data_IF_918171034568
#
_entry.id   IF_918171034568
#
_cell.length_a   1.000
_cell.length_b   1.000
_cell.length_c   1.000
_cell.angle_alpha   90.00
_cell.angle_beta   90.00
_cell.angle_gamma   90.00
#
_symmetry.space_group_name_H-M   'P 1'
#
loop_
_entity.id
_entity.type
_entity.pdbx_description
1 polymer ?
#
# COMPACT_ATOMS: atom_id res chain seq x y z
N UNK A 1 -21.63 8.16 15.00
CA UNK A 1 -21.00 9.99 14.73
C UNK A 1 -19.71 9.32 14.26
N UNK A 2 -19.13 9.22 13.45
CA UNK A 2 -18.14 9.12 13.27
C UNK A 2 -17.85 9.60 11.24
N UNK A 3 -18.56 10.43 10.65
CA UNK A 3 -18.62 10.84 9.64
C UNK A 3 -17.43 12.10 9.00
N UNK A 4 -16.90 12.80 9.97
CA UNK A 4 -15.99 13.58 9.95
C UNK A 4 -14.81 12.96 9.95
N UNK A 5 -14.02 12.41 10.44
CA UNK A 5 -13.00 11.06 10.28
C UNK A 5 -12.96 10.46 8.82
N UNK A 6 -14.36 9.79 8.51
CA UNK A 6 -14.50 9.25 7.07
C UNK A 6 -14.58 10.38 6.07
N UNK A 7 -14.89 11.52 6.08
CA UNK A 7 -14.82 12.27 5.78
C UNK A 7 -13.69 13.03 5.16
N UNK A 8 -12.71 13.63 6.39
CA UNK A 8 -11.49 14.05 6.00
C UNK A 8 -10.43 12.87 5.48
N UNK A 9 -10.80 11.71 5.79
CA UNK A 9 -9.84 10.98 4.77
C UNK A 9 -9.83 10.65 3.79
N UNK A 10 -11.32 11.15 3.00
CA UNK A 10 -11.83 10.65 1.52
C UNK A 10 -11.18 12.06 1.01
N UNK A 11 -11.30 12.83 1.50
CA UNK A 11 -10.26 14.25 1.10
C UNK A 11 -8.97 14.27 1.04
N UNK A 12 -8.40 13.22 1.83
CA UNK A 12 -6.78 13.03 1.61
C UNK A 12 -6.14 12.05 0.47
N UNK A 13 -7.16 11.20 0.67
CA UNK A 13 -7.35 10.11 -0.26
C UNK A 13 -6.87 10.69 -1.63
N UNK A 14 -8.06 11.85 -2.07
CA UNK A 14 -8.35 12.63 -3.60
C UNK A 14 -7.19 13.49 -3.36
N UNK A 15 -6.85 14.10 -2.00
CA UNK A 15 -5.48 14.78 -2.85
C UNK A 15 -3.95 14.34 -2.78
N UNK A 16 -3.89 13.02 -2.43
CA UNK A 16 -2.96 11.98 -2.44
C UNK A 16 -3.09 11.02 -3.72
N UNK A 17 -4.16 11.41 -4.25
CA UNK A 17 -4.29 10.91 -5.95
C UNK A 17 -3.92 12.06 -6.80
N UNK A 18 -4.21 12.86 -6.55
CA UNK A 18 -3.80 14.03 -7.32
C UNK A 18 -2.60 14.55 -7.18
N UNK A 19 -1.20 14.49 -5.99
CA UNK A 19 -0.03 13.91 -5.72
C UNK A 19 0.81 13.01 -6.75
N UNK A 20 -0.07 11.75 -6.40
CA UNK A 20 0.49 10.75 -7.40
C UNK A 20 0.35 10.90 -9.11
N UNK A 21 -0.72 11.96 -9.21
CA UNK A 21 -1.06 11.81 -10.94
C UNK A 21 0.05 13.44 -11.24
N UNK A 22 0.07 14.17 -10.09
CA UNK A 22 1.46 15.40 -10.48
C UNK A 22 2.81 14.59 -10.58
N UNK A 23 3.35 13.81 -9.66
CA UNK A 23 4.68 12.78 -9.89
C UNK A 23 4.74 11.75 -11.18
N UNK A 24 3.69 11.56 -11.43
CA UNK A 24 3.65 10.98 -13.16
C UNK A 24 4.00 11.42 -14.06
N UNK A 25 3.29 13.49 -14.18
CA UNK A 25 3.90 13.75 -15.02
C UNK A 25 4.98 14.47 -15.02
N UNK A 26 5.64 14.33 -13.79
CA UNK A 26 7.16 14.63 -13.43
C UNK A 26 7.67 13.63 -14.35
N UNK A 27 7.45 12.50 -14.39
CA UNK A 27 8.04 11.34 -14.29
C UNK A 27 8.17 11.49 -16.38
N UNK A 28 7.31 11.90 -16.48
CA UNK A 28 6.86 11.50 -18.45
C UNK A 28 7.84 13.01 -18.67
N UNK A 29 7.50 13.82 -17.93
CA UNK A 29 8.77 15.14 -18.37
C UNK A 29 10.25 14.89 -18.41
N UNK A 30 10.66 14.04 -17.24
CA UNK A 30 11.82 13.89 -16.98
C UNK A 30 12.22 12.71 -18.12
N UNK A 31 11.45 12.09 -18.03
CA UNK A 31 12.10 10.66 -19.39
C UNK A 31 12.53 11.79 -20.64
N UNK A 32 11.32 12.55 -21.21
CA UNK A 32 11.74 13.38 -22.28
C UNK A 32 13.20 13.62 -22.15
N UNK A 33 13.43 14.58 -20.89
CA UNK A 33 14.82 15.02 -21.03
C UNK A 33 16.17 14.26 -21.21
N UNK A 34 15.51 13.16 -20.34
CA UNK A 34 16.68 12.10 -20.63
C UNK A 34 17.19 11.98 -22.40
N UNK A 35 15.69 11.42 -22.64
CA UNK A 35 15.97 10.90 -24.50
C UNK A 35 16.34 12.07 -25.13
N UNK A 36 15.98 13.26 -25.01
CA UNK A 36 16.33 14.40 -25.47
C UNK A 36 18.28 14.49 -25.18
N UNK A 37 18.96 14.80 -23.89
CA UNK A 37 19.83 14.62 -23.49
C UNK A 37 20.44 13.42 -24.47
N UNK A 38 20.36 12.28 -24.74
CA UNK A 38 20.62 10.92 -25.15
C UNK A 38 21.04 11.15 -27.20
N UNK A 39 20.10 11.82 -27.24
CA UNK A 39 19.68 12.37 -28.59
C UNK A 39 20.54 13.09 -29.30
N UNK A 40 21.00 14.34 -28.63
CA UNK A 40 21.32 15.57 -29.19
C UNK A 40 22.49 15.45 -28.79
N UNK A 41 22.86 15.49 -27.89
CA UNK A 41 24.60 15.47 -26.98
C UNK A 41 25.23 14.11 -27.27
N UNK A 42 24.51 13.42 -27.17
CA UNK A 42 25.44 12.14 -26.88
C UNK A 42 25.83 11.93 -25.21
N UNK A 43 25.64 12.90 -24.48
CA UNK A 43 26.33 12.84 -22.79
C UNK A 43 24.95 12.00 -22.03
N UNK A 44 25.95 10.77 -22.03
CA UNK A 44 25.34 10.02 -20.98
C UNK A 44 25.26 9.69 -19.64
N UNK A 45 26.23 11.16 -18.76
CA UNK A 45 26.28 11.60 -17.54
C UNK A 45 24.59 12.00 -17.16
N UNK A 46 24.35 13.59 -18.37
CA UNK A 46 23.55 14.46 -18.20
C UNK A 46 21.92 13.63 -17.95
N UNK A 47 22.26 12.69 -19.24
CA UNK A 47 20.68 11.66 -19.54
C UNK A 47 20.80 10.17 -18.18
N UNK A 48 21.49 10.16 -17.43
CA UNK A 48 21.53 9.50 -16.39
C UNK A 48 20.80 10.28 -15.11
N UNK A 49 21.30 11.43 -14.98
CA UNK A 49 20.48 12.46 -14.11
C UNK A 49 19.07 12.29 -14.03
N UNK A 50 18.61 12.48 -15.85
CA UNK A 50 17.32 12.82 -16.04
C UNK A 50 16.57 11.53 -15.50
N UNK A 51 17.75 10.07 -15.95
CA UNK A 51 16.77 9.13 -15.63
C UNK A 51 16.57 9.08 -14.33
N UNK A 52 17.39 8.97 -13.37
CA UNK A 52 17.44 9.08 -12.07
C UNK A 52 16.07 9.96 -11.09
N UNK A 53 16.29 11.11 -11.69
CA UNK A 53 14.95 11.83 -11.50
C UNK A 53 13.38 11.18 -11.90
N UNK A 54 13.73 10.63 -12.98
CA UNK A 54 12.30 10.30 -13.64
C UNK A 54 12.18 8.69 -12.70
N UNK A 55 12.75 8.25 -12.58
CA UNK A 55 12.77 6.68 -11.77
C UNK A 55 12.47 7.48 -9.89
N UNK A 56 13.29 8.13 -9.67
CA UNK A 56 12.20 8.98 -8.45
C UNK A 56 11.17 9.37 -7.81
N UNK A 57 11.06 9.78 -9.27
CA UNK A 57 9.73 10.59 -9.61
C UNK A 57 8.33 9.49 -9.72
N UNK A 58 8.99 7.84 -10.04
CA UNK A 58 7.98 6.79 -10.65
C UNK A 58 8.01 6.01 -9.53
N UNK A 59 8.97 6.26 -8.10
CA UNK A 59 8.67 5.70 -6.95
C UNK A 59 7.78 6.07 -6.40
N UNK A 60 8.02 8.00 -6.42
CA UNK A 60 7.38 8.69 -5.50
C UNK A 60 5.67 8.41 -5.82
N UNK A 61 5.28 8.07 -7.39
CA UNK A 61 3.96 7.99 -8.06
C UNK A 61 3.04 6.53 -7.22
N UNK A 62 4.14 5.78 -7.07
CA UNK A 62 3.70 4.10 -6.59
C UNK A 62 3.39 4.45 -5.18
N UNK A 63 4.62 5.30 -4.42
CA UNK A 63 3.64 5.40 -3.30
C UNK A 63 2.67 6.05 -2.86
N UNK A 64 2.67 7.01 -3.49
CA UNK A 64 1.27 8.11 -3.04
C UNK A 64 -0.16 7.14 -3.96
N UNK A 65 0.31 6.19 -4.43
CA UNK A 65 -0.58 5.06 -4.56
C UNK A 65 -1.22 4.06 -3.77
N UNK A 66 -0.11 3.46 -3.59
CA UNK A 66 -0.48 2.79 -2.23
C UNK A 66 -0.90 3.76 -1.27
N UNK A 67 -0.17 4.78 -0.47
CA UNK A 67 -0.89 5.53 0.63
C UNK A 67 -2.27 5.72 0.09
N UNK A 68 -2.93 6.34 -1.19
CA UNK A 68 -3.94 6.50 -1.17
C UNK A 68 -5.28 5.14 -0.97
N UNK A 69 -4.67 3.71 -1.72
CA UNK A 69 -4.93 2.54 -1.10
C UNK A 69 -5.34 1.44 0.00
N UNK A 70 -4.50 2.12 0.82
CA UNK A 70 -4.18 1.97 2.01
C UNK A 70 -5.21 2.87 2.84
N UNK A 71 -5.20 4.51 2.21
CA UNK A 71 -6.25 5.52 3.13
C UNK A 71 -7.70 4.80 2.61
N UNK A 72 -7.76 4.47 1.65
CA UNK A 72 -9.37 3.90 1.25
C UNK A 72 -9.59 2.42 2.40
N UNK A 73 -8.68 1.42 2.42
CA UNK A 73 -9.19 0.33 2.81
C UNK A 73 -9.91 0.93 3.94
N UNK A 74 -8.77 1.78 4.92
CA UNK A 74 -9.53 2.32 6.30
C UNK A 74 -10.70 3.01 6.10
N UNK A 75 -11.05 3.89 5.22
CA UNK A 75 -11.98 4.31 4.64
C UNK A 75 -13.69 2.98 5.30
N UNK A 76 -12.94 1.53 4.12
CA UNK A 76 -13.74 1.03 3.96
C UNK A 76 -14.48 -0.08 5.96
N UNK A 77 -13.30 0.33 6.47
CA UNK A 77 -13.28 -0.45 8.09
C UNK A 77 -14.31 0.81 8.93
N UNK A 78 -13.82 2.17 8.44
CA UNK A 78 -14.71 2.98 9.10
C UNK A 78 -16.24 3.00 8.93
N UNK A 79 -16.82 2.91 7.24
CA UNK A 79 -18.06 2.27 6.87
C UNK A 79 -18.23 1.25 7.46
N UNK A 80 -17.64 -0.34 7.92
CA UNK A 80 -18.16 -1.73 8.19
C UNK A 80 -18.56 -1.31 9.89
N UNK A 81 -17.52 -0.35 10.53
CA UNK A 81 -17.88 -0.36 11.92
C UNK A 81 -18.74 0.24 12.26
N UNK A 82 -19.44 1.86 11.28
CA UNK A 82 -20.47 2.21 11.64
C UNK A 82 -21.76 1.50 10.93
N UNK A 83 -21.60 0.64 10.00
CA UNK A 83 -22.91 -0.55 9.77
C UNK A 83 -22.96 -1.21 10.97
N UNK A 84 -21.99 -1.89 11.86
CA UNK A 84 -22.37 -2.76 13.05
C UNK A 84 -22.96 -1.92 14.30
N UNK A 85 -22.05 -0.15 14.54
CA UNK A 85 -22.88 0.46 15.29
C UNK A 85 -24.25 0.67 14.95
N UNK A 86 -24.68 1.10 13.40
CA UNK A 86 -26.36 0.91 13.60
C UNK A 86 -27.26 -0.46 13.42
N UNK A 87 -26.72 -1.55 13.36
CA UNK A 87 -27.13 -2.96 13.76
C UNK A 87 -27.03 -2.75 15.22
N UNK A 88 -26.04 -2.74 16.13
CA UNK A 88 -26.01 -2.61 17.52
C UNK A 88 -27.62 -1.75 18.16
N UNK A 89 -27.73 -0.59 17.49
CA UNK A 89 -28.28 0.42 17.80
C UNK A 89 -30.24 -0.13 17.54
N UNK A 90 -30.30 -0.57 16.58
CA UNK A 90 -31.10 -1.45 15.92
C UNK A 90 -31.39 -2.57 17.10
N UNK A 91 -30.82 -3.48 17.21
CA UNK A 91 -31.28 -4.72 17.90
C UNK A 91 -31.18 -4.48 19.17
N UNK A 92 -30.55 -3.29 20.04
CA UNK A 92 -31.00 -2.49 21.09
C UNK A 92 -33.09 -1.74 21.39
N UNK A 93 -33.26 -1.43 19.75
CA UNK A 93 -34.39 -1.12 20.22
C UNK A 93 -35.13 -2.46 20.13
N UNK A 94 -34.61 -3.36 19.24
CA UNK A 94 -35.43 -4.87 19.31
C UNK A 94 -35.62 -5.20 20.68
N UNK A 95 -34.36 -5.07 21.20
CA UNK A 95 -34.45 -5.82 22.75
C UNK A 95 -35.20 -5.22 23.43
N UNK A 96 -35.69 -3.39 23.39
CA UNK A 96 -36.42 -2.86 24.19
C UNK A 96 -37.84 -3.39 23.66
N UNK A 97 -38.29 -3.38 22.54
CA UNK A 97 -39.80 -3.76 21.94
C UNK A 97 -39.76 -5.51 22.50
N UNK A 98 -38.72 -6.57 22.43
CA UNK A 98 -38.80 -7.74 23.03
C UNK A 98 -38.99 -7.73 24.49
N UNK A 99 -38.71 -7.05 25.42
CA UNK A 99 -38.90 -6.16 26.87
C UNK A 99 -40.53 -6.05 27.51
N UNK A 100 -40.99 -5.16 26.30
CA UNK A 100 -42.56 -4.65 26.41
C UNK A 100 -43.02 -6.09 25.94
N UNK A 101 -42.41 -6.94 24.69
CA UNK A 101 -43.27 -7.93 24.50
C UNK A 101 -43.19 -9.27 25.67
N UNK A 102 -41.96 -9.35 26.28
CA UNK A 102 -42.07 -10.19 27.38
C UNK A 102 -42.57 -10.02 28.29
N UNK A 103 -43.20 -8.41 29.18
CA UNK A 103 -44.28 -8.52 29.53
C UNK A 103 -45.55 -9.11 29.41
N UNK A 104 -45.95 -9.39 27.94
CA UNK A 104 -47.18 -10.22 27.21
C UNK A 104 -46.93 -11.52 27.21
N UNK A 105 -45.74 -12.81 27.58
CA UNK A 105 -45.66 -13.51 26.79
C UNK A 105 -46.66 -14.18 25.86
N UNK A 106 -45.55 -14.88 24.68
CA UNK A 106 -45.58 -15.81 23.73
C UNK A 106 -44.39 -16.35 23.67
N UNK A 107 -43.53 -17.47 24.01
CA UNK A 107 -42.03 -17.95 24.21
C UNK A 107 -41.48 -18.45 23.30
N UNK A 108 -42.61 -18.49 22.04
CA UNK A 108 -42.23 -19.29 20.74
C UNK A 108 -41.62 -18.82 19.82
N UNK A 109 -41.95 -17.24 19.76
CA UNK A 109 -41.30 -16.60 18.83
C UNK A 109 -39.67 -16.03 19.14
N UNK A 110 -39.29 -15.90 20.40
CA UNK A 110 -37.85 -16.12 20.77
C UNK A 110 -36.94 -17.02 20.18
N UNK A 111 -37.10 -18.33 20.24
CA UNK A 111 -36.47 -19.28 20.13
C UNK A 111 -36.30 -19.08 18.63
N UNK A 112 -36.82 -18.91 18.01
CA UNK A 112 -36.92 -18.53 16.33
C UNK A 112 -35.78 -17.73 15.94
N UNK A 113 -35.46 -16.41 16.48
CA UNK A 113 -34.86 -15.43 15.95
C UNK A 113 -33.76 -15.70 16.86
N UNK A 114 -33.44 -16.68 17.90
CA UNK A 114 -31.95 -16.74 18.23
C UNK A 114 -31.21 -17.49 17.46
N UNK A 115 -32.22 -18.28 17.36
CA UNK A 115 -31.47 -19.18 16.13
C UNK A 115 -31.11 -19.26 14.65
N UNK A 116 -31.62 -17.80 14.03
CA UNK A 116 -31.65 -17.63 13.22
C UNK A 116 -30.41 -16.44 13.33
N UNK A 117 -30.38 -16.14 14.45
CA UNK A 117 -28.74 -15.12 14.43
C UNK A 117 -27.53 -15.85 14.23
N UNK A 118 -27.86 -17.14 15.59
CA UNK A 118 -26.50 -18.33 15.44
C UNK A 118 -25.71 -18.72 14.07
N UNK A 119 -27.16 -19.30 13.10
CA UNK A 119 -26.34 -19.12 11.68
C UNK A 119 -26.21 -17.99 10.69
N UNK A 120 -26.67 -16.71 11.18
CA UNK A 120 -26.22 -15.46 10.21
C UNK A 120 -24.32 -15.44 11.19
N UNK A 121 -24.25 -15.45 11.94
CA UNK A 121 -22.95 -15.31 12.80
C UNK A 121 -21.75 -16.07 12.04
N UNK A 122 -22.33 -17.34 12.12
CA UNK A 122 -21.31 -18.68 12.00
C UNK A 122 -20.48 -18.17 10.41
N UNK A 123 -21.43 -17.74 9.26
CA UNK A 123 -20.94 -17.33 7.96
C UNK A 123 -20.09 -15.86 7.81
N UNK A 124 -20.17 -15.32 8.67
CA UNK A 124 -19.11 -13.81 8.88
C UNK A 124 -17.36 -14.29 9.19
N UNK A 125 -17.65 -15.00 10.35
CA UNK A 125 -16.31 -15.78 10.91
C UNK A 125 -15.29 -16.03 9.78
N UNK A 126 -16.18 -17.01 8.86
CA UNK A 126 -15.26 -17.61 7.74
C UNK A 126 -14.62 -17.03 7.13
N UNK A 127 -15.45 -15.47 7.03
CA UNK A 127 -14.74 -15.00 5.69
C UNK A 127 -13.67 -14.11 6.31
N UNK A 128 -13.51 -13.67 7.27
CA UNK A 128 -12.69 -12.93 8.30
C UNK A 128 -11.23 -13.90 7.68
N UNK A 129 -10.68 -14.89 7.96
CA UNK A 129 -9.74 -15.95 8.14
C UNK A 129 -9.20 -16.01 6.86
N UNK A 130 -9.80 -16.02 5.30
CA UNK A 130 -9.20 -16.12 3.80
C UNK A 130 -8.23 -14.82 3.63
N UNK A 131 -9.18 -13.59 4.22
CA UNK A 131 -8.17 -12.13 3.82
C UNK A 131 -7.18 -11.99 3.93
N UNK A 132 -6.71 -12.69 5.41
CA UNK A 132 -5.40 -12.19 6.32
C UNK A 132 -4.44 -12.75 5.31
N UNK A 133 -4.44 -14.12 5.16
CA UNK A 133 -3.64 -14.77 4.35
C UNK A 133 -2.64 -14.51 2.88
N UNK A 134 -3.58 -13.67 2.59
CA UNK A 134 -3.06 -13.11 1.10
C UNK A 134 -2.31 -11.89 0.54
N UNK A 135 -2.62 -11.17 2.15
CA UNK A 135 -1.95 -9.97 2.30
C UNK A 135 -0.68 -9.59 2.68
N UNK A 136 -0.25 -11.26 3.68
CA UNK A 136 1.16 -11.07 4.01
C UNK A 136 2.39 -11.05 3.27
N UNK A 137 1.66 -11.48 1.83
CA UNK A 137 3.02 -11.95 1.03
C UNK A 137 3.70 -10.87 0.11
N UNK A 138 2.78 -9.42 0.12
CA UNK A 138 3.25 -8.35 -0.85
C UNK A 138 3.64 -7.36 -0.58
N UNK A 139 4.22 -7.59 0.40
CA UNK A 139 5.29 -6.00 1.26
C UNK A 139 7.08 -6.79 1.45
N UNK A 140 7.68 -7.47 0.22
CA UNK A 140 9.19 -6.96 -0.19
C UNK A 140 9.42 -6.87 -1.52
N UNK A 141 9.91 -5.59 -1.70
CA UNK A 141 11.29 -4.82 -1.89
C UNK A 141 11.05 -3.32 -2.39
N UNK A 142 12.07 -2.99 -1.52
CA UNK A 142 12.68 -1.44 -1.59
C UNK A 142 13.45 -1.56 -3.10
N UNK A 143 12.98 -0.56 -4.21
CA UNK A 143 13.99 -0.26 -5.59
C UNK A 143 15.10 -0.85 -5.62
N UNK A 144 14.95 -1.91 -6.37
CA UNK A 144 16.26 -2.35 -7.35
C UNK A 144 17.09 -1.31 -7.78
N UNK A 145 18.60 -1.42 -7.67
CA UNK A 145 19.58 -0.92 -8.71
C UNK A 145 19.24 -1.20 -9.94
N UNK A 146 18.84 -2.28 -10.49
CA UNK A 146 18.52 -3.29 -11.99
C UNK A 146 17.43 -1.88 -12.36
N UNK A 147 16.85 -1.50 -11.32
CA UNK A 147 15.41 -0.96 -12.87
C UNK A 147 15.74 0.56 -13.30
N UNK A 148 16.94 0.58 -13.06
CA UNK A 148 17.64 2.00 -13.46
C UNK A 148 18.38 1.72 -14.81
N UNK A 149 19.03 0.41 -14.81
CA UNK A 149 19.63 0.33 -15.67
C UNK A 149 18.60 -0.02 -17.01
N UNK A 150 17.24 -0.95 -16.32
CA UNK A 150 16.51 -1.62 -17.47
C UNK A 150 15.52 -0.24 -17.72
N UNK A 151 15.13 0.78 -17.10
CA UNK A 151 15.08 1.89 -17.96
C UNK A 151 15.44 2.60 -18.82
N UNK A 152 16.86 2.70 -18.48
CA UNK A 152 17.77 3.12 -19.92
C UNK A 152 17.56 2.37 -20.92
N UNK A 153 17.41 1.34 -20.86
CA UNK A 153 17.76 0.13 -21.88
C UNK A 153 15.98 0.06 -22.74
N UNK A 154 15.19 0.24 -21.97
CA UNK A 154 13.88 0.52 -22.63
C UNK A 154 13.88 1.91 -23.20
N UNK A 155 14.30 3.09 -22.94
CA UNK A 155 14.30 4.31 -23.74
C UNK A 155 15.20 3.92 -24.80
N UNK A 156 16.39 3.52 -25.04
CA UNK A 156 17.63 2.87 -26.02
C UNK A 156 16.43 2.45 -27.24
N UNK A 157 16.28 0.80 -26.48
CA UNK A 157 15.69 0.31 -27.79
C UNK A 157 14.37 0.59 -28.26
N UNK A 158 13.36 1.78 -27.08
CA UNK A 158 12.34 1.86 -28.10
C UNK A 158 12.10 3.40 -29.01
N UNK A 159 14.02 3.82 -29.37
CA UNK A 159 14.18 4.87 -30.12
C UNK A 159 15.33 4.67 -31.23
N UNK A 160 16.02 3.09 -31.11
CA UNK A 160 16.94 2.81 -31.76
C UNK A 160 18.11 3.52 -31.34
N UNK A 161 18.30 3.19 -30.22
CA UNK A 161 19.59 4.74 -29.89
C UNK A 161 20.80 3.23 -29.38
N UNK A 162 21.89 3.41 -30.41
CA UNK A 162 22.84 2.25 -29.96
C UNK A 162 23.49 2.29 -28.56
N UNK A 163 23.39 2.10 -27.30
CA UNK A 163 23.89 2.38 -26.37
C UNK A 163 24.27 0.83 -25.75
N UNK A 164 23.93 0.26 -25.92
CA UNK A 164 24.33 -0.81 -25.26
C UNK A 164 26.00 -1.26 -24.77
N UNK A 165 26.56 -1.33 -25.46
CA UNK A 165 28.24 -1.14 -25.19
C UNK A 165 28.43 0.16 -24.38
N UNK A 166 28.14 0.52 -24.14
CA UNK A 166 28.21 2.04 -23.08
C UNK A 166 27.91 1.77 -21.81
N UNK A 167 26.22 1.34 -21.94
CA UNK A 167 25.54 1.09 -20.71
C UNK A 167 25.93 -0.01 -19.39
N UNK A 168 26.74 -1.08 -20.10
CA UNK A 168 27.03 -2.29 -19.35
C UNK A 168 28.79 -1.80 -19.03
N UNK A 169 29.53 -0.70 -19.86
CA UNK A 169 30.61 -0.21 -19.11
C UNK A 169 30.54 0.40 -17.89
N UNK A 170 29.86 1.17 -17.65
CA UNK A 170 29.35 1.54 -16.37
C UNK A 170 29.46 1.22 -14.73
N UNK A 171 30.33 1.89 -13.92
CA UNK A 171 30.08 0.78 -12.58
C UNK A 171 28.64 1.00 -11.83
N UNK A 172 27.98 0.09 -11.91
CA UNK A 172 27.07 0.00 -10.21
C UNK A 172 27.27 0.80 -9.10
N UNK A 173 26.77 2.16 -9.22
CA UNK A 173 26.84 2.70 -7.74
C UNK A 173 26.24 2.35 -6.67
N UNK A 174 26.66 1.20 -6.20
CA UNK A 174 25.67 0.64 -4.68
C UNK A 174 25.67 1.66 -4.07
N UNK A 175 25.24 3.10 -3.71
CA UNK A 175 24.23 3.57 -3.16
C UNK A 175 23.75 3.24 -2.16
N UNK A 176 24.38 2.05 -1.07
CA UNK A 176 24.08 1.10 0.47
C UNK A 176 23.47 2.53 1.10
N UNK A 177 22.04 2.91 1.02
CA UNK A 177 21.51 4.00 2.13
C UNK A 177 20.93 2.82 2.93
N UNK A 178 21.69 2.71 4.26
CA UNK A 178 20.90 2.33 5.45
C UNK A 178 19.58 2.72 6.16
N UNK A 179 18.65 2.06 5.61
CA UNK A 179 17.31 1.89 6.37
C UNK A 179 17.24 1.89 7.79
N UNK A 180 16.60 2.08 8.69
CA UNK A 180 16.70 2.42 10.02
C UNK A 180 16.13 1.51 10.32
N UNK A 181 15.48 0.25 9.82
CA UNK A 181 15.13 -1.19 10.31
C UNK A 181 15.92 -2.59 10.13
N UNK A 182 17.35 -1.90 9.15
CA UNK A 182 18.43 -3.47 8.87
C UNK A 182 19.59 -3.07 10.04
N UNK A 183 19.53 -1.53 11.05
CA UNK A 183 20.76 -1.62 12.17
C UNK A 183 20.13 -2.30 13.29
N UNK A 184 18.85 -2.15 13.11
CA UNK A 184 18.58 -3.14 14.80
C UNK A 184 18.59 -4.40 14.39
N UNK A 185 18.01 -5.07 13.02
CA UNK A 185 18.50 -6.41 12.79
C UNK A 185 20.28 -6.91 13.04
N UNK A 186 21.00 -6.36 12.05
CA UNK A 186 22.33 -6.53 12.72
C UNK A 186 22.71 -6.15 14.21
N UNK A 187 22.40 -5.44 14.53
CA UNK A 187 22.66 -5.18 16.03
C UNK A 187 22.00 -6.15 16.93
N UNK A 188 21.40 -6.93 16.80
CA UNK A 188 20.58 -8.36 17.48
C UNK A 188 21.14 -9.27 16.92
N UNK A 189 21.58 -9.70 15.96
CA UNK A 189 22.38 -10.25 14.88
C UNK A 189 24.01 -10.44 15.75
N UNK A 190 24.21 -9.40 16.00
CA UNK A 190 25.98 -9.37 16.68
C UNK A 190 25.72 -9.76 18.24
N UNK A 191 24.87 -9.18 19.08
CA UNK A 191 24.76 -9.73 19.87
C UNK A 191 24.26 -10.91 20.16
N UNK A 192 23.25 -11.54 19.83
CA UNK A 192 23.30 -13.00 19.94
C UNK A 192 24.39 -13.93 19.27
N UNK A 193 25.46 -13.36 18.81
CA UNK A 193 26.51 -13.99 18.08
C UNK A 193 27.77 -14.25 19.08
N UNK A 194 27.74 -13.15 19.86
CA UNK A 194 28.94 -12.81 20.72
C UNK A 194 28.34 -13.76 22.03
N UNK A 195 26.88 -13.80 22.53
CA UNK A 195 26.32 -14.44 23.27
C UNK A 195 26.68 -15.89 23.11
N UNK A 196 27.05 -16.41 21.70
CA UNK A 196 27.23 -18.08 21.38
C UNK A 196 28.10 -18.31 21.75
N UNK A 197 28.75 -17.54 21.54
CA UNK A 197 30.92 -17.96 21.82
C UNK A 197 31.24 -17.86 22.77
N UNK A 198 30.38 -17.12 24.40
CA UNK A 198 30.65 -16.94 25.57
C UNK A 198 29.89 -17.92 26.20
N UNK A 199 29.81 -18.80 25.89
CA UNK A 199 29.69 -20.57 26.55
C UNK A 199 30.40 -21.63 26.18
#
# INVERSE_FOLDING_TARGET
MNTNAEFNLRFTKKMIEREASGAEKKYETSRKKALTALKKSGDIETARIYAETAIQNRTSHNQFLIMASRIDSVISKIQQANAQNLMVKNMKQVNKMLEHVNKDMNMSELAKIMEQFEQSFENFDVKEQVMSNAMNQAMATSTPTDAVQDLLRQIADENNLDIRAQLDAMPTVQQTVPTPAQQEATATANRLAALRHAT
#
